data_IF_687189004873
#
_entry.id   IF_687189004873
#
_cell.length_a   1.000
_cell.length_b   1.000
_cell.length_c   1.000
_cell.angle_alpha   90.00
_cell.angle_beta   90.00
_cell.angle_gamma   90.00
#
_symmetry.space_group_name_H-M   'P 1'
#
loop_
_entity.id
_entity.type
_entity.pdbx_description
1 polymer ?
#
# COMPACT_ATOMS: atom_id res chain seq x y z
N UNK A 1 -5.92 -21.26 28.97
CA UNK A 1 -4.92 -20.81 29.32
C UNK A 1 -4.92 -19.66 30.25
N UNK A 2 -4.28 -19.69 31.39
CA UNK A 2 -4.71 -17.77 31.84
C UNK A 2 -3.96 -16.81 31.39
N UNK A 3 -4.90 -15.73 31.05
CA UNK A 3 -3.77 -14.60 30.43
C UNK A 3 -3.31 -14.13 31.16
N UNK A 4 -3.35 -13.62 32.15
CA UNK A 4 -2.09 -13.39 33.46
C UNK A 4 -0.80 -13.97 33.45
N UNK A 5 -0.82 -15.15 32.93
CA UNK A 5 0.39 -15.70 33.01
C UNK A 5 1.46 -15.38 31.73
N UNK A 6 0.91 -14.54 30.64
CA UNK A 6 1.40 -14.01 29.55
C UNK A 6 1.49 -13.01 29.37
N UNK A 7 2.50 -12.71 28.21
CA UNK A 7 2.97 -11.21 28.42
C UNK A 7 2.61 -10.54 26.90
N UNK A 8 2.42 -9.15 27.17
CA UNK A 8 1.30 -9.12 26.02
C UNK A 8 2.10 -9.09 24.58
N UNK A 9 2.64 -9.18 24.51
CA UNK A 9 3.62 -9.84 23.13
C UNK A 9 2.97 -11.45 22.77
N UNK A 10 2.99 -12.19 23.92
CA UNK A 10 2.15 -13.35 23.79
C UNK A 10 0.76 -13.58 23.19
N UNK A 11 0.09 -12.78 23.96
CA UNK A 11 -1.39 -12.52 23.88
C UNK A 11 -1.82 -12.04 22.38
N UNK A 12 -0.96 -10.76 21.87
CA UNK A 12 -1.34 -10.39 20.35
C UNK A 12 -0.85 -11.27 19.46
N UNK A 13 0.45 -12.50 19.78
CA UNK A 13 -0.27 -13.72 18.71
C UNK A 13 -0.70 -14.88 18.83
N UNK A 14 -1.41 -15.03 19.99
CA UNK A 14 -2.40 -15.64 20.11
C UNK A 14 -3.70 -15.21 19.34
N UNK A 15 -4.23 -13.65 19.99
CA UNK A 15 -5.30 -12.93 18.85
C UNK A 15 -5.35 -13.06 17.68
N UNK A 16 -3.63 -12.63 17.22
CA UNK A 16 -3.54 -12.60 15.53
C UNK A 16 -3.67 -14.51 14.77
N UNK A 17 -3.36 -15.14 15.76
CA UNK A 17 -3.85 -16.44 15.40
C UNK A 17 -4.90 -17.25 15.46
N UNK A 18 -5.78 -16.73 16.43
CA UNK A 18 -7.39 -16.32 16.45
C UNK A 18 -8.20 -16.01 15.11
N UNK A 19 -7.56 -14.64 15.24
CA UNK A 19 -7.87 -13.92 13.89
C UNK A 19 -8.16 -14.53 12.30
N UNK A 20 -6.23 -15.18 11.82
CA UNK A 20 -6.52 -16.49 11.09
C UNK A 20 -7.40 -17.48 10.96
N UNK A 21 -7.57 -17.68 12.10
CA UNK A 21 -9.09 -18.82 11.72
C UNK A 21 -10.14 -18.92 11.76
N UNK A 22 -10.59 -17.70 12.34
CA UNK A 22 -12.34 -17.37 12.49
C UNK A 22 -12.40 -16.22 11.75
N UNK A 23 -11.95 -15.05 11.93
CA UNK A 23 -12.65 -13.82 10.97
C UNK A 23 -11.16 -12.95 10.22
N UNK A 24 -11.09 -13.13 9.07
CA UNK A 24 -9.74 -12.08 8.71
C UNK A 24 -10.10 -10.97 8.00
N UNK A 25 -9.55 -10.09 9.08
CA UNK A 25 -10.15 -8.54 8.69
C UNK A 25 -8.84 -8.33 8.01
N UNK A 26 -9.35 -6.72 7.59
CA UNK A 26 -8.61 -6.08 6.80
C UNK A 26 -7.26 -5.90 7.16
N UNK A 27 -7.00 -5.66 8.29
CA UNK A 27 -5.59 -5.78 9.14
C UNK A 27 -4.68 -6.86 8.86
N UNK A 28 -4.96 -8.07 8.98
CA UNK A 28 -4.84 -9.43 8.58
C UNK A 28 -4.34 -9.40 7.32
N UNK A 29 -5.11 -9.00 6.31
CA UNK A 29 -4.46 -9.35 4.86
C UNK A 29 -3.63 -8.59 4.71
N UNK A 30 -3.53 -7.20 4.84
CA UNK A 30 -2.66 -5.90 4.92
C UNK A 30 -1.13 -6.24 5.22
N UNK A 31 -1.05 -6.59 6.54
CA UNK A 31 0.15 -7.20 7.51
C UNK A 31 0.54 -9.01 6.87
N UNK A 32 -0.50 -9.42 6.45
CA UNK A 32 0.21 -10.58 5.61
C UNK A 32 0.73 -9.93 4.08
N UNK A 33 0.67 -9.16 3.06
CA UNK A 33 0.82 -8.64 2.09
C UNK A 33 2.25 -7.53 2.50
N UNK A 34 1.93 -6.97 3.49
CA UNK A 34 3.09 -6.47 3.79
C UNK A 34 4.39 -7.14 3.82
N UNK A 35 3.86 -8.57 5.25
CA UNK A 35 5.21 -9.59 5.31
C UNK A 35 6.01 -10.12 3.69
N UNK A 36 4.47 -10.47 3.18
CA UNK A 36 5.04 -11.12 1.86
C UNK A 36 6.07 -10.04 1.00
N UNK A 37 5.51 -8.96 0.82
CA UNK A 37 6.21 -7.90 0.12
C UNK A 37 7.79 -7.45 0.24
N UNK A 38 7.76 -7.09 2.01
CA UNK A 38 8.89 -6.55 2.50
C UNK A 38 9.56 -7.26 2.84
N UNK A 39 9.54 -8.77 3.42
CA UNK A 39 10.54 -9.55 3.91
C UNK A 39 10.64 -10.64 2.95
N UNK A 40 9.84 -10.94 1.98
CA UNK A 40 9.63 -12.32 1.57
C UNK A 40 10.66 -11.89 -0.16
N UNK A 41 9.89 -10.66 -0.54
CA UNK A 41 10.29 -10.69 -2.31
C UNK A 41 11.93 -9.38 -2.68
N UNK A 42 11.19 -8.42 -1.66
CA UNK A 42 11.99 -7.51 -1.60
C UNK A 42 12.58 -6.86 -0.24
N UNK A 43 13.15 -5.63 -0.17
CA UNK A 43 13.44 -4.97 1.22
C UNK A 43 13.28 -3.60 1.57
N UNK A 44 12.89 -3.51 2.55
CA UNK A 44 12.54 -1.91 3.03
C UNK A 44 13.99 -0.81 2.48
N UNK A 45 15.16 -1.36 2.05
CA UNK A 45 16.19 -0.27 1.63
C UNK A 45 15.80 -0.15 0.23
N UNK A 46 15.15 -0.68 -0.50
CA UNK A 46 14.53 -0.66 -1.88
C UNK A 46 13.27 -0.24 -2.73
N UNK A 47 12.28 -0.60 -1.31
CA UNK A 47 11.09 -0.84 -1.47
C UNK A 47 10.06 0.32 -0.25
N UNK A 48 9.25 1.10 -0.35
CA UNK A 48 8.39 1.42 0.59
C UNK A 48 7.17 1.56 0.05
N UNK A 49 6.71 0.93 1.47
CA UNK A 49 5.05 1.08 1.27
C UNK A 49 4.45 1.76 1.91
N UNK A 50 2.88 1.81 1.85
CA UNK A 50 1.88 2.99 2.13
C UNK A 50 0.42 2.64 2.34
N UNK A 51 0.18 2.71 3.38
CA UNK A 51 -1.40 2.70 3.53
C UNK A 51 -2.25 3.89 3.37
N UNK A 52 -3.81 3.55 3.12
CA UNK A 52 -4.35 4.71 3.09
C UNK A 52 -4.24 5.64 1.68
N UNK A 53 -3.31 5.49 1.00
CA UNK A 53 -2.82 6.78 -0.05
C UNK A 53 -4.31 7.22 -1.25
N UNK A 54 -4.76 8.33 -0.55
CA UNK A 54 -5.95 8.98 -1.45
C UNK A 54 -5.43 9.38 -2.90
N UNK A 55 -6.39 8.24 -4.06
CA UNK A 55 -6.33 8.66 -5.03
C UNK A 55 -7.60 9.45 -5.73
N UNK A 56 -7.77 10.30 -6.27
CA UNK A 56 -8.80 10.88 -6.49
C UNK A 56 -10.15 10.87 -5.86
N UNK A 57 -11.16 10.11 -6.12
CA UNK A 57 -12.00 10.08 -4.61
C UNK A 57 -11.75 8.91 -3.95
N UNK A 58 -11.41 7.94 -4.37
CA UNK A 58 -10.80 6.53 -3.56
C UNK A 58 -9.72 6.52 -2.87
N UNK A 59 -9.47 5.40 -1.57
CA UNK A 59 -8.57 5.22 -1.05
C UNK A 59 -7.71 4.01 -1.03
N UNK A 60 -6.29 3.88 -1.78
CA UNK A 60 -5.64 2.78 -1.72
C UNK A 60 -5.75 2.16 -0.46
N UNK A 61 -5.54 0.74 -0.52
CA UNK A 61 -5.31 0.42 1.26
C UNK A 61 -4.25 0.04 1.32
N UNK A 62 -3.56 -0.65 0.24
CA UNK A 62 -1.96 -0.72 0.21
C UNK A 62 -1.44 -0.29 -1.32
N UNK A 63 -0.42 0.67 -1.21
CA UNK A 63 0.36 1.22 -2.35
C UNK A 63 2.28 0.84 -1.99
N UNK A 64 2.51 0.07 -2.52
CA UNK A 64 4.11 -0.14 -2.61
C UNK A 64 4.90 0.14 -4.07
N UNK A 65 6.08 1.09 -3.79
CA UNK A 65 6.62 1.59 -4.79
C UNK A 65 8.59 1.36 -4.31
N UNK A 66 8.46 0.28 -5.37
CA UNK A 66 10.07 -0.25 -5.97
C UNK A 66 10.32 -0.30 -7.19
N UNK A 67 10.99 1.22 -7.42
CA UNK A 67 11.55 1.53 -9.02
C UNK A 67 9.98 1.66 -10.01
N UNK A 68 9.04 0.93 -9.81
CA UNK A 68 7.59 1.41 -10.20
C UNK A 68 6.58 1.48 -9.07
N UNK A 69 5.37 2.06 -9.16
CA UNK A 69 4.47 1.98 -7.86
C UNK A 69 3.43 1.04 -8.58
N UNK A 70 2.90 0.35 -7.19
CA UNK A 70 1.47 -1.02 -7.62
C UNK A 70 0.49 -0.24 -6.20
N UNK A 71 -0.72 -0.72 -6.93
CA UNK A 71 -1.74 -0.40 -6.36
C UNK A 71 -2.09 -1.87 -5.23
N UNK A 72 -2.59 -2.14 -4.45
CA UNK A 72 -3.29 -3.46 -3.92
C UNK A 72 -4.61 -3.00 -3.12
N UNK A 73 -5.99 -3.44 -3.66
CA UNK A 73 -7.10 -3.27 -3.10
C UNK A 73 -7.23 -4.25 -2.04
N UNK A 74 -7.82 -4.04 -1.20
CA UNK A 74 -7.87 -5.31 -0.55
C UNK A 74 -9.44 -5.58 0.03
N UNK A 75 -9.98 -6.97 -0.34
CA UNK A 75 -10.86 -7.19 -0.36
C UNK A 75 -11.16 -8.58 0.90
N UNK A 76 -11.32 -8.52 1.99
CA UNK A 76 -11.63 -9.59 3.25
C UNK A 76 -12.80 -10.17 2.26
N UNK A 77 -13.13 -11.58 3.34
CA UNK A 77 -14.36 -11.95 3.29
C UNK A 77 -15.25 -11.13 3.48
N UNK A 78 -15.84 -10.02 4.14
CA UNK A 78 -16.64 -9.25 4.73
C UNK A 78 -17.12 -8.41 3.76
N UNK A 79 -16.31 -8.09 2.80
CA UNK A 79 -16.31 -6.91 1.63
C UNK A 79 -17.13 -7.50 0.55
N UNK A 80 -18.22 -6.37 -0.12
CA UNK A 80 -18.60 -6.68 -1.66
C UNK A 80 -17.48 -5.79 -2.95
N UNK A 81 -17.81 -6.53 -3.52
CA UNK A 81 -17.36 -5.78 -4.90
C UNK A 81 -18.27 -4.37 -5.85
N UNK A 82 -19.29 -3.88 -5.18
CA UNK A 82 -20.04 -2.69 -5.92
C UNK A 82 -18.96 -1.80 -6.35
N UNK A 83 -18.18 -1.38 -5.41
CA UNK A 83 -17.52 -0.29 -5.86
C UNK A 83 -16.01 -0.20 -6.25
N UNK A 84 -16.03 -1.51 -6.37
CA UNK A 84 -14.37 -1.65 -7.14
C UNK A 84 -14.22 -1.56 -8.37
N UNK A 85 -15.10 -1.51 -9.15
CA UNK A 85 -14.77 -0.47 -10.63
C UNK A 85 -14.38 0.71 -10.13
N UNK A 86 -15.06 1.38 -9.65
CA UNK A 86 -14.65 2.93 -9.94
C UNK A 86 -13.20 2.76 -8.47
N UNK A 87 -13.05 2.03 -7.69
CA UNK A 87 -11.63 2.44 -6.93
C UNK A 87 -10.51 1.97 -7.87
N UNK A 88 -10.51 0.70 -8.71
CA UNK A 88 -9.44 0.41 -9.96
C UNK A 88 -9.74 1.62 -10.37
N UNK A 89 -10.74 2.16 -11.33
CA UNK A 89 -10.72 3.10 -11.77
C UNK A 89 -9.56 4.33 -11.73
N UNK A 90 -10.19 5.01 -10.70
CA UNK A 90 -8.71 6.04 -9.95
C UNK A 90 -8.29 5.58 -9.37
N UNK A 91 -7.67 4.72 -9.54
CA UNK A 91 -6.21 3.87 -8.85
C UNK A 91 -5.29 3.59 -10.38
N UNK A 92 -5.98 3.30 -11.24
CA UNK A 92 -5.26 3.60 -12.53
C UNK A 92 -5.33 5.19 -13.40
N UNK A 93 -5.58 6.40 -12.52
CA UNK A 93 -5.62 7.72 -12.95
C UNK A 93 -4.15 8.07 -12.41
N UNK A 94 -3.43 7.48 -11.39
CA UNK A 94 -1.85 7.62 -10.14
C UNK A 94 -0.98 6.47 -11.00
N UNK A 95 -1.75 5.55 -10.79
CA UNK A 95 -0.80 4.60 -11.21
C UNK A 95 -1.08 3.59 -12.39
N UNK A 96 0.20 2.58 -13.00
CA UNK A 96 -0.03 1.94 -14.37
C UNK A 96 -0.37 0.43 -13.66
N UNK A 97 -0.10 0.02 -12.58
CA UNK A 97 -0.50 -1.45 -12.40
C UNK A 97 -1.03 -1.49 -10.99
N UNK A 98 -2.40 -2.22 -11.00
CA UNK A 98 -3.00 -2.52 -10.05
C UNK A 98 -3.72 -3.70 -9.60
N UNK A 99 -3.68 -3.76 -8.72
CA UNK A 99 -4.50 -5.28 -8.22
C UNK A 99 -5.29 -5.36 -7.60
N UNK A 100 -5.72 -6.52 -6.97
CA UNK A 100 -6.62 -6.76 -5.83
C UNK A 100 -6.46 -7.70 -4.85
N UNK A 101 -6.39 -7.91 -3.69
CA UNK A 101 -6.20 -9.24 -2.70
C UNK A 101 -7.24 -9.74 -2.30
N UNK A 102 -7.72 -11.06 -2.48
CA UNK A 102 -8.89 -11.29 -1.95
C UNK A 102 -8.99 -13.21 -1.38
N UNK A 103 -9.56 -13.29 -0.97
CA UNK A 103 -9.62 -15.14 -0.19
C UNK A 103 -9.65 -15.70 -1.62
N UNK A 104 -9.30 -17.03 -1.16
CA UNK A 104 -9.33 -18.29 -1.72
C UNK A 104 -11.00 -18.67 -2.63
N UNK A 105 -11.85 -18.00 -1.64
CA UNK A 105 -13.32 -18.15 -1.21
C UNK A 105 -13.97 -17.43 -2.59
N UNK A 106 -13.44 -16.27 -2.69
CA UNK A 106 -14.02 -14.95 -3.78
C UNK A 106 -13.01 -15.20 -5.37
N UNK A 107 -12.06 -16.24 -5.34
CA UNK A 107 -11.25 -16.27 -6.32
C UNK A 107 -12.17 -16.21 -7.38
N UNK A 108 -13.07 -17.57 -7.85
CA UNK A 108 -14.19 -17.19 -9.06
C UNK A 108 -14.73 -16.00 -9.10
N UNK A 109 -15.61 -15.37 -8.13
CA UNK A 109 -16.35 -14.03 -8.24
C UNK A 109 -15.51 -12.93 -8.55
N UNK A 110 -14.27 -13.05 -7.99
CA UNK A 110 -13.50 -11.50 -8.78
C UNK A 110 -12.82 -11.99 -9.66
N UNK A 111 -12.83 -13.03 -10.37
CA UNK A 111 -12.88 -13.75 -11.99
C UNK A 111 -13.87 -12.74 -12.68
N UNK A 112 -15.23 -13.20 -12.38
CA UNK A 112 -16.23 -12.88 -13.10
C UNK A 112 -16.56 -11.31 -13.23
N UNK A 113 -16.49 -10.86 -11.46
CA UNK A 113 -16.25 -8.72 -11.31
C UNK A 113 -15.67 -8.56 -12.67
N UNK A 114 -14.32 -8.63 -12.29
CA UNK A 114 -13.08 -8.52 -13.06
C UNK A 114 -13.44 -8.43 -14.88
N UNK A 115 -13.56 -9.82 -15.34
CA UNK A 115 -14.72 -9.87 -16.59
C UNK A 115 -14.70 -9.12 -16.95
N UNK A 116 -15.98 -8.23 -16.42
CA UNK A 116 -17.37 -7.21 -16.77
C UNK A 116 -16.21 -5.96 -17.10
N UNK A 117 -15.29 -5.45 -16.74
CA UNK A 117 -14.54 -3.87 -16.60
C UNK A 117 -13.89 -3.96 -17.96
N UNK A 118 -13.80 -5.51 -18.63
CA UNK A 118 -13.13 -5.11 -19.97
C UNK A 118 -11.40 -5.13 -19.70
N UNK A 119 -11.18 -4.22 -20.88
CA UNK A 119 -9.46 -4.19 -21.15
C UNK A 119 -8.64 -3.95 -19.61
N UNK A 120 -9.77 -2.63 -18.67
CA UNK A 120 -9.15 -2.13 -17.19
C UNK A 120 -9.08 -3.72 -16.69
N UNK A 121 -10.15 -4.27 -16.34
CA UNK A 121 -10.07 -5.65 -15.36
C UNK A 121 -9.08 -6.96 -16.07
N UNK A 122 -8.91 -6.86 -17.59
CA UNK A 122 -7.87 -7.71 -17.61
C UNK A 122 -6.44 -7.42 -17.22
N UNK A 123 -6.51 -5.84 -17.23
CA UNK A 123 -5.52 -5.35 -16.70
C UNK A 123 -4.91 -5.64 -15.56
N UNK A 124 -5.75 -6.05 -14.38
CA UNK A 124 -5.85 -5.83 -12.92
C UNK A 124 -5.17 -7.37 -12.16
N UNK A 125 -4.49 -7.20 -11.57
CA UNK A 125 -3.43 -8.18 -11.22
C UNK A 125 -4.40 -8.59 -9.68
N UNK A 126 -4.53 -9.92 -9.35
CA UNK A 126 -4.81 -10.94 -8.43
C UNK A 126 -4.50 -11.65 -7.77
N UNK A 127 -4.10 -11.23 -6.62
CA UNK A 127 -3.58 -11.85 -5.40
C UNK A 127 -4.45 -12.81 -4.42
N UNK A 128 -4.20 -13.82 -3.91
CA UNK A 128 -4.98 -14.58 -3.14
C UNK A 128 -4.62 -15.26 -2.49
N UNK A 129 -5.22 -15.08 -0.89
CA UNK A 129 -4.89 -15.45 0.41
C UNK A 129 -5.66 -16.70 0.51
N UNK A 130 -4.27 -17.64 1.31
CA UNK A 130 -4.74 -18.81 1.20
C UNK A 130 -5.40 -19.28 2.65
N UNK A 131 -6.24 -20.12 2.76
CA UNK A 131 -7.17 -20.83 3.66
C UNK A 131 -5.99 -20.97 5.18
N UNK A 132 -4.29 -20.88 4.73
CA UNK A 132 -3.67 -20.83 6.09
C UNK A 132 -2.87 -19.69 6.04
N UNK A 133 -3.66 -18.38 5.39
CA UNK A 133 -3.35 -17.09 5.77
C UNK A 133 -1.96 -16.73 5.09
N UNK A 134 -1.57 -17.24 4.12
CA UNK A 134 -0.60 -16.81 3.10
C UNK A 134 -0.86 -16.59 1.83
N UNK A 135 -0.48 -15.60 0.82
CA UNK A 135 -0.42 -15.36 0.02
C UNK A 135 -0.12 -16.75 -1.08
N UNK A 136 -0.74 -16.71 -2.11
CA UNK A 136 -0.44 -17.82 -3.11
C UNK A 136 0.48 -17.25 -4.06
N UNK A 137 1.76 -18.36 -4.50
CA UNK A 137 2.82 -17.92 -5.28
C UNK A 137 1.72 -17.97 -6.65
N UNK A 138 2.44 -18.30 -7.88
CA UNK A 138 2.30 -17.93 -8.94
C UNK A 138 0.88 -18.49 -9.56
N UNK A 139 0.72 -19.58 -8.90
CA UNK A 139 -0.73 -20.98 -9.58
C UNK A 139 -1.51 -20.10 -9.20
N UNK A 140 -2.33 -19.37 -8.63
CA UNK A 140 -3.52 -18.77 -8.35
C UNK A 140 -3.78 -17.44 -8.81
N UNK A 141 -2.71 -16.60 -8.59
CA UNK A 141 -2.11 -15.47 -8.43
C UNK A 141 -2.10 -14.67 -10.29
N UNK A 142 -2.51 -13.97 -10.62
CA UNK A 142 -2.72 -12.90 -11.87
C UNK A 142 -1.92 -11.24 -11.62
N UNK A 143 -0.41 -11.77 -12.26
CA UNK A 143 0.05 -10.43 -12.42
C UNK A 143 -0.35 -9.18 -12.70
N UNK A 144 -0.40 -8.04 -12.87
CA UNK A 144 -1.15 -6.51 -13.27
C UNK A 144 -0.15 -6.54 -14.29
N UNK A 145 -0.82 -6.08 -15.30
CA UNK A 145 -0.23 -5.17 -16.47
C UNK A 145 -0.26 -4.18 -16.84
N UNK A 146 0.54 -3.82 -17.78
CA UNK A 146 0.79 -1.49 -17.19
C UNK A 146 -0.70 -1.44 -18.26
N UNK A 147 -1.85 -0.31 -17.63
CA UNK A 147 -2.37 0.31 -18.31
C UNK A 147 -2.64 1.52 -17.52
N UNK A 148 -2.55 2.41 -18.40
CA UNK A 148 -2.46 3.78 -18.91
C UNK A 148 -3.58 4.78 -19.39
N UNK A 149 -4.62 4.23 -19.56
CA UNK A 149 -5.61 4.65 -20.28
C UNK A 149 -5.85 6.37 -19.42
N UNK A 150 -6.24 6.04 -17.90
CA UNK A 150 -6.95 6.73 -17.09
C UNK A 150 -5.97 7.52 -16.41
N UNK A 151 -4.41 7.54 -16.55
CA UNK A 151 -3.48 8.37 -15.99
C UNK A 151 -3.08 9.81 -16.43
N UNK A 152 -3.37 10.49 -15.15
CA UNK A 152 -3.57 11.56 -15.62
C UNK A 152 -2.53 12.53 -14.47
N UNK A 153 -2.06 13.25 -15.17
CA UNK A 153 -0.81 14.50 -13.97
C UNK A 153 -1.63 15.25 -12.91
N UNK A 154 -2.68 15.41 -13.02
CA UNK A 154 -3.65 15.81 -11.69
C UNK A 154 -3.94 14.94 -10.48
N UNK A 155 -4.04 13.90 -10.80
CA UNK A 155 -4.06 12.72 -10.23
C UNK A 155 -2.65 11.97 -9.38
N UNK A 156 -1.59 12.09 -10.36
CA UNK A 156 -0.03 11.73 -9.74
C UNK A 156 -0.22 13.33 -8.91
N UNK A 157 -0.14 14.37 -9.06
CA UNK A 157 0.60 15.44 -8.46
C UNK A 157 -0.16 15.26 -7.26
N UNK A 158 -1.57 15.37 -7.05
CA UNK A 158 -2.55 15.23 -6.01
C UNK A 158 -1.87 14.46 -4.71
N UNK A 159 -0.83 13.51 -5.30
CA UNK A 159 -0.71 12.51 -4.31
C UNK A 159 0.82 12.78 -3.69
N UNK A 160 1.09 14.14 -3.98
CA UNK A 160 2.50 14.64 -3.50
C UNK A 160 2.21 15.50 -2.46
N UNK A 161 3.38 16.12 -1.69
CA UNK A 161 3.16 17.12 -0.77
C UNK A 161 4.16 18.10 -0.66
N UNK A 162 3.84 19.08 -0.74
CA UNK A 162 4.44 20.85 -1.32
C UNK A 162 5.57 20.31 -1.31
N UNK A 163 6.40 19.78 -0.73
CA UNK A 163 7.89 19.88 -1.07
C UNK A 163 8.44 18.86 -1.87
N UNK A 164 8.08 17.78 -2.10
CA UNK A 164 7.92 17.07 -2.86
C UNK A 164 8.20 17.62 -4.59
N UNK A 165 6.27 17.68 -4.53
CA UNK A 165 6.64 18.63 -6.10
C UNK A 165 7.64 19.62 -6.68
N UNK A 166 7.48 20.54 -5.41
CA UNK A 166 8.60 21.40 -5.41
C UNK A 166 10.04 21.47 -5.57
N UNK A 167 10.66 20.17 -5.04
CA UNK A 167 11.53 19.54 -5.44
C UNK A 167 11.56 18.57 -6.88
N UNK A 168 10.55 18.23 -7.02
CA UNK A 168 10.58 17.61 -8.68
C UNK A 168 10.62 19.06 -9.72
N UNK A 169 9.70 19.52 -9.58
CA UNK A 169 10.06 20.97 -10.46
C UNK A 169 11.40 21.40 -10.55
N UNK A 170 11.94 21.80 -9.34
CA UNK A 170 13.12 22.16 -9.67
C UNK A 170 14.48 21.24 -10.12
N UNK A 171 13.98 20.58 -9.66
CA UNK A 171 15.10 19.39 -10.55
C UNK A 171 15.24 19.29 -11.58
N UNK A 172 13.71 19.41 -12.33
CA UNK A 172 13.11 19.20 -13.49
C UNK A 172 13.61 20.30 -14.64
N UNK A 173 13.18 21.64 -14.11
CA UNK A 173 13.54 22.98 -15.11
C UNK A 173 14.38 23.63 -14.60
N UNK A 174 15.85 23.33 -13.48
CA UNK A 174 15.93 24.27 -12.59
C UNK A 174 15.66 25.72 -11.78
N UNK A 175 14.21 25.93 -12.47
CA UNK A 175 13.51 26.71 -11.91
C UNK A 175 11.58 26.78 -11.18
N UNK A 176 11.84 27.57 -10.54
CA UNK A 176 9.69 27.19 -9.70
C UNK A 176 9.47 28.23 -9.92
N UNK A 177 8.24 28.16 -9.91
CA UNK A 177 7.17 29.22 -10.47
C UNK A 177 7.35 29.91 -9.12
N UNK A 178 6.82 31.30 -9.47
CA UNK A 178 7.23 32.66 -8.67
C UNK A 178 5.96 33.44 -8.64
N UNK A 179 4.99 33.07 -7.57
CA UNK A 179 3.09 33.37 -7.93
C UNK A 179 2.73 33.40 -6.28
N UNK A 180 1.89 34.37 -6.07
CA UNK A 180 1.00 34.46 -5.05
C UNK A 180 1.01 32.96 -4.18
N UNK A 181 0.97 32.85 -2.94
CA UNK A 181 1.07 31.85 -2.10
C UNK A 181 -0.43 30.96 -2.50
N UNK A 182 -1.90 31.69 -3.00
CA UNK A 182 -3.21 31.27 -3.41
C UNK A 182 -2.81 30.64 -4.79
N UNK A 183 -2.00 30.79 -5.51
CA UNK A 183 -1.63 29.86 -6.96
C UNK A 183 -0.57 29.26 -7.15
N UNK A 184 -0.17 29.24 -5.50
CA UNK A 184 0.93 28.24 -5.40
C UNK A 184 0.63 26.66 -6.31
N UNK A 185 -0.68 25.91 -5.60
CA UNK A 185 -0.55 24.73 -6.36
C UNK A 185 -1.65 24.52 -7.90
N UNK A 186 -1.83 25.88 -8.07
CA UNK A 186 -2.08 25.43 -9.75
C UNK A 186 -1.28 26.03 -10.45
N UNK A 187 -0.18 26.81 -10.26
CA UNK A 187 0.97 27.09 -11.01
C UNK A 187 2.16 25.63 -10.69
N UNK A 188 2.14 25.32 -10.21
CA UNK A 188 2.97 24.23 -9.81
C UNK A 188 2.31 22.55 -10.51
N UNK A 189 0.84 22.81 -10.60
CA UNK A 189 0.83 21.77 -11.31
C UNK A 189 0.41 22.30 -12.92
N UNK A 190 0.42 22.95 -13.29
CA UNK A 190 0.10 23.50 -14.44
C UNK A 190 1.79 23.37 -15.09
N UNK A 191 2.93 23.69 -14.36
CA UNK A 191 4.94 23.43 -14.78
C UNK A 191 4.76 21.98 -14.73
N UNK A 192 3.78 20.93 -13.51
CA UNK A 192 4.15 19.39 -13.47
C UNK A 192 3.39 18.84 -14.92
N UNK A 193 2.59 19.33 -15.74
CA UNK A 193 1.76 18.69 -16.72
C UNK A 193 2.58 18.71 -18.29
N UNK A 194 4.02 19.57 -17.89
CA UNK A 194 4.69 20.15 -18.96
C UNK A 194 5.82 18.42 -19.08
N UNK A 195 5.81 18.02 -18.05
CA UNK A 195 6.83 16.88 -17.61
C UNK A 195 5.93 15.29 -18.39
N UNK A 196 6.84 15.13 -19.50
CA UNK A 196 6.03 13.59 -19.82
C UNK A 196 5.21 12.22 -18.46
N UNK A 197 4.06 12.17 -19.08
CA UNK A 197 3.60 11.62 -17.79
C UNK A 197 3.99 10.39 -17.31
N UNK A 198 4.72 9.28 -17.92
CA UNK A 198 5.11 8.52 -17.21
C UNK A 198 6.57 9.16 -16.59
N UNK A 199 7.55 9.52 -16.93
CA UNK A 199 8.18 10.43 -16.35
C UNK A 199 7.80 11.04 -15.08
N UNK A 200 7.01 12.22 -14.99
CA UNK A 200 6.27 12.77 -14.25
C UNK A 200 5.74 11.78 -12.80
N UNK A 201 5.26 10.24 -13.50
CA UNK A 201 4.47 9.29 -12.73
C UNK A 201 5.86 8.52 -12.16
N UNK A 202 7.05 8.27 -12.89
CA UNK A 202 8.74 8.29 -12.14
C UNK A 202 9.10 8.47 -11.44
N UNK A 203 8.97 10.30 -10.99
CA UNK A 203 9.56 11.50 -10.02
C UNK A 203 9.03 11.74 -8.87
N UNK A 204 7.53 11.35 -9.06
CA UNK A 204 6.67 10.81 -7.96
C UNK A 204 7.17 10.43 -7.17
N UNK A 205 7.28 9.00 -8.04
CA UNK A 205 7.26 7.56 -6.82
C UNK A 205 8.66 7.82 -6.36
N UNK A 206 9.62 8.50 -6.81
CA UNK A 206 11.01 8.73 -6.27
C UNK A 206 10.84 9.93 -4.78
N UNK A 207 10.09 10.83 -4.83
CA UNK A 207 9.73 11.81 -3.97
C UNK A 207 9.71 11.07 -2.78
N UNK A 208 8.17 10.46 -3.32
CA UNK A 208 7.58 9.20 -2.12
C UNK A 208 8.32 8.09 -1.45
N UNK A 209 9.02 7.61 -2.13
CA UNK A 209 10.03 7.01 -1.68
C UNK A 209 10.80 7.64 -0.11
N UNK A 210 11.19 8.63 -0.08
CA UNK A 210 11.66 9.34 0.73
C UNK A 210 11.22 9.53 2.13
N UNK A 211 9.83 9.45 2.30
CA UNK A 211 8.93 9.37 3.52
C UNK A 211 9.18 8.35 4.14
N UNK A 212 9.58 7.30 3.61
CA UNK A 212 9.88 5.89 4.63
C UNK A 212 11.37 6.28 5.20
N UNK A 213 11.68 5.83 6.52
CA UNK A 213 13.14 6.15 6.97
C UNK A 213 13.42 4.61 7.80
N UNK A 214 12.62 3.44 7.68
CA UNK A 214 12.73 2.26 8.75
C UNK A 214 13.97 1.61 7.66
N UNK A 215 15.41 1.18 8.71
CA UNK A 215 16.00 0.18 8.09
C UNK A 215 15.64 -1.20 8.34
N UNK A 216 16.21 -1.92 7.70
CA UNK A 216 16.37 -3.89 7.58
C UNK A 216 16.34 -4.08 9.03
N UNK A 217 17.25 -3.67 9.94
CA UNK A 217 17.55 -4.23 11.27
C UNK A 217 16.44 -3.82 12.04
N UNK A 218 15.54 -2.51 11.76
CA UNK A 218 14.56 -2.25 12.65
C UNK A 218 13.11 -3.26 12.42
N UNK A 219 13.06 -3.22 11.14
CA UNK A 219 12.21 -3.67 10.32
C UNK A 219 11.84 -5.33 10.98
N UNK A 220 12.82 -5.58 11.03
CA UNK A 220 13.52 -7.27 11.43
C UNK A 220 12.87 -7.58 12.79
N UNK A 221 13.20 -6.60 13.57
CA UNK A 221 13.11 -6.44 15.15
C UNK A 221 11.22 -6.59 15.47
N UNK A 222 10.70 -6.15 14.63
CA UNK A 222 8.95 -5.96 14.26
C UNK A 222 8.57 -7.21 14.80
N UNK A 223 7.74 -7.81 15.68
CA UNK A 223 6.98 -8.91 16.31
C UNK A 223 6.14 -9.16 14.65
N UNK A 224 6.06 -10.36 13.94
CA UNK A 224 5.15 -10.30 12.46
C UNK A 224 4.24 -10.16 12.31
N UNK A 225 3.31 -9.93 13.81
CA UNK A 225 1.61 -9.62 13.91
C UNK A 225 1.93 -7.98 13.93
N UNK A 226 2.69 -7.77 14.30
CA UNK A 226 2.59 -5.78 14.41
C UNK A 226 3.38 -5.05 12.88
N UNK A 227 3.59 -5.59 12.32
CA UNK A 227 4.67 -5.21 11.64
C UNK A 227 3.84 -4.04 10.48
N UNK A 228 2.72 -4.44 10.22
CA UNK A 228 1.80 -3.21 9.62
C UNK A 228 1.63 -2.41 10.41
N UNK A 229 1.35 -2.27 11.30
CA UNK A 229 0.97 -1.05 12.61
C UNK A 229 1.89 -0.33 12.81
N UNK A 230 3.53 -0.78 13.22
CA UNK A 230 4.13 -0.15 13.30
C UNK A 230 5.12 0.52 12.28
N UNK A 231 4.86 -0.02 10.99
CA UNK A 231 5.33 0.28 9.80
C UNK A 231 4.23 1.71 8.73
N UNK A 232 3.21 1.89 9.36
CA UNK A 232 2.40 2.95 8.69
C UNK A 232 2.13 3.71 9.51
N UNK A 233 2.21 3.06 10.94
CA UNK A 233 2.36 4.37 12.35
C UNK A 233 3.32 5.28 12.57
N UNK A 234 4.55 5.39 12.11
CA UNK A 234 5.88 5.82 11.96
C UNK A 234 6.26 5.74 13.30
N UNK A 235 5.73 4.71 14.43
CA UNK A 235 6.49 4.13 15.25
C UNK A 235 7.73 3.77 15.78
N UNK A 236 8.10 3.40 14.51
CA UNK A 236 9.72 3.23 14.51
C UNK A 236 11.02 3.68 15.17
N UNK A 237 10.62 4.98 15.85
CA UNK A 237 11.36 6.09 16.36
C UNK A 237 10.54 5.50 18.26
N UNK A 238 9.95 4.59 18.48
CA UNK A 238 9.23 4.23 19.65
C UNK A 238 9.70 2.61 19.85
N UNK A 239 10.34 1.93 19.43
CA UNK A 239 10.52 0.54 19.40
C UNK A 239 11.26 0.25 20.16
N UNK A 240 12.12 0.76 21.46
CA UNK A 240 12.38 0.45 22.17
C UNK A 240 11.86 0.44 23.65
N UNK A 241 10.34 1.41 23.49
CA UNK A 241 9.69 1.50 24.43
C UNK A 241 8.13 0.43 24.25
N UNK A 242 8.43 -0.14 22.30
CA UNK A 242 7.23 -0.98 22.54
C UNK A 242 8.29 -2.63 22.55
N UNK A 243 9.15 -2.99 22.26
CA UNK A 243 9.81 -3.82 23.00
C UNK A 243 9.50 -4.17 24.23
N UNK A 244 9.88 -2.97 25.29
CA UNK A 244 9.40 -3.28 26.84
C UNK A 244 8.34 -3.62 26.87
N UNK A 245 7.41 -3.07 26.14
CA UNK A 245 5.81 -3.02 26.62
C UNK A 245 5.49 -4.82 26.04
N UNK A 246 6.12 -5.08 25.22
CA UNK A 246 5.91 -6.22 24.86
C UNK A 246 6.25 -7.60 25.55
N UNK A 247 7.09 -7.31 26.55
CA UNK A 247 7.77 -8.09 27.57
C UNK A 247 7.05 -8.56 28.78
N UNK A 248 6.11 -7.35 28.92
CA UNK A 248 5.32 -7.04 30.38
C UNK A 248 3.97 -8.11 30.26
N UNK A 249 4.29 -8.57 31.82
CA UNK A 249 3.14 -9.70 31.52
C UNK A 249 1.54 -8.74 31.77
N UNK A 250 0.78 -9.51 31.33
CA UNK A 250 -0.32 -8.76 31.31
C UNK A 250 -1.22 -8.77 32.51
N UNK A 251 -2.02 -7.89 33.15
CA UNK A 251 -2.68 -7.51 34.32
C UNK A 251 -3.44 -6.95 33.84
N UNK A 252 -5.14 -8.45 34.27
CA UNK A 252 -5.86 -7.82 33.65
C UNK A 252 -6.85 -6.89 34.66
#
# INVERSE_FOLDING_TARGET
DDPESKSHGQLISEIYAHLNKQQRNEYFYMNTLLNKLLCGIHNVNTTSAFSQVRIGHSIADFVMINGEGRVYEIKSDLDNFDRLYDQLRYYFCAFSKVSVLVSIHELEKIHEVLASFGDMGDAVGIYVLSERGTIFNKERSREPSIYNEFLNHSSIFKMLRKREYENIIRAYFGVVPQVEPVFHFSAFLEKFEEIPIIEAQKLAFQEMKKRNKITVEQFQKIQPELKAVVYFSGLTSKMPALDQLLKIQYRG
#
